data_IF_200722251996
#
_entry.id   IF_200722251996
#
_cell.length_a   1.000
_cell.length_b   1.000
_cell.length_c   1.000
_cell.angle_alpha   90.00
_cell.angle_beta   90.00
_cell.angle_gamma   90.00
#
_symmetry.space_group_name_H-M   'P 1'
#
loop_
_entity.id
_entity.type
_entity.pdbx_description
1 polymer ?
#
# COMPACT_ATOMS: atom_id res chain seq x y z
N UNK A 1 -37.37 5.36 23.72
CA UNK A 1 -36.16 4.33 22.73
C UNK A 1 -35.00 4.91 22.40
N UNK A 2 -34.08 4.38 22.86
CA UNK A 2 -32.08 5.52 22.19
C UNK A 2 -31.78 4.96 21.22
N UNK A 3 -31.59 5.69 19.94
CA UNK A 3 -30.68 5.69 19.09
C UNK A 3 -29.86 6.08 19.03
N UNK A 4 -28.18 5.38 18.57
CA UNK A 4 -27.00 6.06 18.44
C UNK A 4 -26.61 5.87 17.35
N UNK A 5 -25.85 6.04 16.66
CA UNK A 5 -25.63 6.62 15.49
C UNK A 5 -24.25 7.71 15.31
N UNK A 6 -23.58 7.86 14.11
CA UNK A 6 -22.67 8.60 13.66
C UNK A 6 -23.19 9.79 12.64
N UNK A 7 -22.86 11.75 12.73
CA UNK A 7 -24.05 12.33 12.30
C UNK A 7 -22.55 13.38 11.73
N UNK A 8 -22.25 13.39 10.63
CA UNK A 8 -21.29 14.28 10.31
C UNK A 8 -21.60 15.96 10.26
N UNK A 9 -20.97 16.61 11.08
CA UNK A 9 -20.85 18.27 11.39
C UNK A 9 -19.55 18.79 11.57
N UNK A 10 -19.38 20.52 11.53
CA UNK A 10 -18.25 21.16 11.51
C UNK A 10 -17.92 21.26 13.06
N UNK A 11 -18.66 21.31 14.26
CA UNK A 11 -19.04 21.28 15.60
C UNK A 11 -20.31 20.78 16.31
N UNK A 12 -19.98 20.40 17.46
CA UNK A 12 -20.60 19.87 18.41
C UNK A 12 -21.88 20.25 18.56
N UNK A 13 -21.78 21.85 18.30
CA UNK A 13 -23.56 22.45 18.69
C UNK A 13 -24.19 22.37 17.47
N UNK A 14 -23.69 22.47 16.43
CA UNK A 14 -24.22 22.24 14.65
C UNK A 14 -24.79 20.70 14.77
N UNK A 15 -24.21 19.84 15.62
CA UNK A 15 -24.78 17.96 15.83
C UNK A 15 -25.77 18.04 16.18
N UNK A 16 -25.81 18.95 17.29
CA UNK A 16 -27.02 18.75 18.65
C UNK A 16 -28.25 19.64 17.93
N UNK A 17 -27.80 20.91 17.12
CA UNK A 17 -29.29 21.49 16.74
C UNK A 17 -29.63 20.78 15.70
N UNK A 18 -29.16 19.66 14.95
CA UNK A 18 -30.07 19.07 13.66
C UNK A 18 -30.45 17.87 14.74
N UNK A 19 -29.60 16.93 15.57
CA UNK A 19 -30.56 16.25 16.02
C UNK A 19 -31.77 16.68 17.09
N UNK A 20 -32.13 18.00 17.68
CA UNK A 20 -33.23 18.74 17.85
C UNK A 20 -34.05 18.79 16.70
N UNK A 21 -33.66 19.42 15.67
CA UNK A 21 -34.60 19.74 14.65
C UNK A 21 -35.30 18.43 13.69
N UNK A 22 -34.99 17.25 13.88
CA UNK A 22 -35.03 15.89 13.88
C UNK A 22 -36.09 15.07 15.22
N UNK A 23 -36.02 15.74 15.78
CA UNK A 23 -37.34 16.03 17.13
C UNK A 23 -36.16 14.95 18.10
N UNK A 24 -35.33 14.66 18.29
CA UNK A 24 -34.23 13.96 19.36
C UNK A 24 -33.75 15.16 19.79
N UNK A 25 -33.42 14.48 21.68
CA UNK A 25 -32.82 15.04 22.26
C UNK A 25 -31.66 14.17 22.31
N UNK A 26 -30.28 15.10 22.69
CA UNK A 26 -29.27 14.44 22.79
C UNK A 26 -28.86 14.73 23.71
N UNK A 27 -28.78 13.19 24.22
CA UNK A 27 -28.57 13.06 25.66
C UNK A 27 -26.88 13.44 26.17
N UNK A 28 -26.00 12.87 25.08
CA UNK A 28 -24.49 13.37 24.88
C UNK A 28 -24.03 12.87 23.79
N UNK A 29 -23.15 13.96 23.39
CA UNK A 29 -22.17 14.13 21.85
C UNK A 29 -21.39 14.24 22.01
N UNK A 30 -20.56 13.35 22.24
CA UNK A 30 -18.91 13.35 21.72
C UNK A 30 -18.74 13.82 20.19
N UNK A 31 -17.43 14.57 19.92
CA UNK A 31 -16.64 14.43 18.59
C UNK A 31 -16.44 13.50 18.31
N UNK A 32 -16.43 12.67 17.35
CA UNK A 32 -16.00 11.92 16.85
C UNK A 32 -14.85 11.94 15.73
N UNK A 33 -13.94 12.34 16.25
CA UNK A 33 -12.54 12.93 15.59
C UNK A 33 -12.08 12.06 14.60
N UNK A 34 -12.51 12.52 13.24
CA UNK A 34 -12.21 11.98 12.19
C UNK A 34 -11.10 10.82 12.36
N UNK A 35 -11.29 9.39 11.97
CA UNK A 35 -10.22 8.33 12.55
C UNK A 35 -9.55 8.44 11.46
N UNK A 36 -9.05 9.81 10.98
CA UNK A 36 -7.56 9.73 10.13
C UNK A 36 -6.68 9.99 10.96
N UNK A 37 -5.25 9.52 11.37
CA UNK A 37 -4.29 9.46 11.98
C UNK A 37 -4.72 9.41 13.75
N UNK A 38 -5.13 8.14 13.70
CA UNK A 38 -4.25 7.66 15.38
C UNK A 38 -4.73 6.47 15.98
N UNK A 39 -4.33 5.35 15.26
CA UNK A 39 -4.74 4.10 15.97
C UNK A 39 -3.03 3.58 16.38
N UNK A 40 -2.83 4.01 17.48
CA UNK A 40 -1.18 3.65 17.93
C UNK A 40 -1.80 2.40 18.89
N UNK A 41 -1.66 1.01 18.77
CA UNK A 41 -2.00 -0.57 19.39
C UNK A 41 -2.48 -1.07 18.76
N UNK A 42 -2.79 -1.91 17.17
CA UNK A 42 -2.70 -3.21 16.93
C UNK A 42 -1.34 -3.18 16.29
N UNK A 43 -0.33 -3.66 16.58
CA UNK A 43 0.41 -4.43 16.19
C UNK A 43 0.44 -5.70 15.23
N UNK A 44 -0.58 -5.24 14.26
CA UNK A 44 -1.23 -6.35 13.19
C UNK A 44 -0.20 -7.00 12.38
N UNK A 45 0.12 -7.96 12.89
CA UNK A 45 1.31 -8.71 12.44
C UNK A 45 0.81 -8.25 10.89
N UNK A 46 1.60 -8.16 9.99
CA UNK A 46 0.99 -8.06 8.19
C UNK A 46 1.91 -9.07 7.69
N UNK A 47 0.80 -10.38 7.59
CA UNK A 47 0.94 -11.39 6.64
C UNK A 47 1.82 -11.46 5.50
N UNK A 48 2.89 -11.78 4.98
CA UNK A 48 3.50 -11.95 3.74
C UNK A 48 2.69 -12.10 2.54
N UNK A 49 3.08 -12.13 1.50
CA UNK A 49 2.50 -13.09 0.42
C UNK A 49 2.84 -14.72 0.22
N UNK A 50 2.70 -15.77 -0.36
CA UNK A 50 3.19 -16.42 -1.03
C UNK A 50 4.35 -16.44 -1.85
N UNK A 51 5.61 -17.11 -1.57
CA UNK A 51 6.56 -18.04 -2.55
C UNK A 51 6.33 -17.41 -3.67
N UNK A 52 5.09 -18.39 -4.17
CA UNK A 52 5.35 -18.42 -5.91
C UNK A 52 4.47 -17.09 -6.38
N UNK A 53 3.77 -16.32 -5.17
CA UNK A 53 3.14 -15.02 -5.68
C UNK A 53 4.40 -13.84 -5.88
N UNK A 54 5.27 -13.41 -4.59
CA UNK A 54 6.79 -12.87 -4.94
C UNK A 54 7.42 -13.44 -5.83
N UNK A 55 7.50 -14.68 -6.19
CA UNK A 55 8.01 -15.17 -7.98
C UNK A 55 7.63 -14.67 -9.29
N UNK A 56 6.30 -14.60 -8.73
CA UNK A 56 6.22 -14.60 -10.49
C UNK A 56 5.74 -12.87 -10.30
N UNK A 57 5.09 -12.06 -9.47
CA UNK A 57 5.53 -10.35 -9.56
C UNK A 57 7.27 -9.83 -10.17
N UNK A 58 7.67 -11.00 -9.45
CA UNK A 58 9.73 -10.51 -9.41
C UNK A 58 9.76 -10.65 -11.13
N UNK A 59 9.18 -11.95 -11.89
CA UNK A 59 9.75 -12.34 -12.73
C UNK A 59 8.87 -11.53 -13.88
N UNK A 60 7.80 -11.08 -13.57
CA UNK A 60 7.10 -10.12 -14.55
C UNK A 60 7.87 -8.86 -14.57
N UNK A 61 7.89 -8.28 -13.54
CA UNK A 61 8.96 -7.45 -13.11
C UNK A 61 10.22 -7.35 -13.99
N UNK A 62 11.07 -8.09 -13.82
CA UNK A 62 12.01 -8.97 -14.62
C UNK A 62 12.03 -8.75 -16.10
N UNK A 63 11.37 -9.13 -16.45
CA UNK A 63 11.23 -9.50 -18.18
C UNK A 63 10.64 -8.21 -18.97
N UNK A 64 9.61 -7.27 -17.93
CA UNK A 64 9.04 -6.21 -18.45
C UNK A 64 10.14 -4.59 -18.54
N UNK A 65 10.89 -4.86 -17.54
CA UNK A 65 12.11 -3.68 -17.40
C UNK A 65 12.88 -4.32 -18.42
N UNK A 66 14.14 -5.46 -18.55
CA UNK A 66 14.57 -5.77 -19.68
C UNK A 66 14.45 -5.74 -21.02
N UNK A 67 12.79 -5.63 -21.28
CA UNK A 67 12.46 -5.12 -22.47
C UNK A 67 12.51 -3.72 -22.61
N UNK A 68 12.99 -2.76 -21.49
CA UNK A 68 13.12 -1.69 -21.98
C UNK A 68 11.68 -0.37 -21.45
N UNK A 69 10.84 -1.06 -20.90
CA UNK A 69 9.60 -0.63 -20.58
C UNK A 69 9.97 0.82 -19.20
N UNK A 70 9.45 1.73 -19.39
CA UNK A 70 9.43 2.74 -17.96
C UNK A 70 8.66 1.71 -16.64
N UNK A 71 9.62 2.05 -15.50
CA UNK A 71 9.19 1.33 -14.65
C UNK A 71 8.32 1.46 -14.20
N UNK A 72 7.78 2.78 -14.54
CA UNK A 72 6.20 3.05 -13.56
C UNK A 72 5.18 2.47 -14.60
N UNK A 73 5.35 2.10 -16.24
CA UNK A 73 4.66 1.43 -16.64
C UNK A 73 4.84 -0.32 -16.57
N UNK A 74 5.73 -0.74 -16.12
CA UNK A 74 6.34 -2.16 -15.70
C UNK A 74 5.27 -2.10 -14.66
N UNK A 75 5.33 -1.74 -12.98
CA UNK A 75 4.78 -1.73 -12.18
C UNK A 75 3.13 -1.91 -12.54
N UNK A 76 2.34 -1.21 -13.25
CA UNK A 76 0.90 -0.50 -13.70
C UNK A 76 0.82 -1.90 -14.44
N UNK A 77 1.39 -2.32 -15.41
CA UNK A 77 0.81 -3.98 -15.65
C UNK A 77 1.29 -4.73 -14.86
N UNK A 78 2.12 -5.08 -13.83
CA UNK A 78 2.17 -6.00 -13.03
C UNK A 78 1.14 -5.93 -12.24
N UNK A 79 0.26 -4.74 -11.72
CA UNK A 79 -0.56 -4.70 -10.90
C UNK A 79 -1.99 -4.99 -11.41
N UNK A 80 -2.02 -4.69 -12.40
CA UNK A 80 -3.14 -4.75 -13.62
C UNK A 80 -3.57 -6.35 -14.12
N UNK A 81 -2.49 -7.11 -13.88
CA UNK A 81 -2.38 -8.50 -14.46
C UNK A 81 -2.56 -9.24 -13.05
N UNK A 82 -2.15 -8.75 -11.78
CA UNK A 82 -2.12 -9.12 -10.47
C UNK A 82 -3.57 -9.43 -10.25
N UNK A 83 -4.08 -11.48 -9.88
CA UNK A 83 -5.31 -11.97 -9.35
C UNK A 83 -5.63 -11.36 -8.49
N UNK A 84 -4.69 -11.62 -7.34
CA UNK A 84 -5.14 -11.65 -5.71
C UNK A 84 -5.24 -9.33 -5.71
N UNK A 85 -6.24 -8.61 -5.09
CA UNK A 85 -6.26 -8.03 -4.78
C UNK A 85 -5.84 -7.07 -4.00
N UNK A 86 -4.98 -7.53 -2.97
CA UNK A 86 -3.86 -7.47 -2.38
C UNK A 86 -2.58 -7.11 -2.75
N UNK A 87 -2.27 -8.02 -3.67
CA UNK A 87 -1.16 -7.83 -4.51
C UNK A 87 -1.35 -6.53 -5.62
N UNK A 88 -2.27 -6.57 -6.36
CA UNK A 88 -2.64 -5.19 -7.16
C UNK A 88 -2.45 -4.36 -6.26
N UNK A 89 -3.28 -4.03 -5.07
CA UNK A 89 -2.95 -2.67 -4.51
C UNK A 89 -1.66 -2.32 -3.89
N UNK A 90 -0.79 -3.43 -3.31
CA UNK A 90 0.47 -3.19 -2.86
C UNK A 90 1.51 -2.69 -3.99
N UNK A 91 1.50 -3.30 -5.04
CA UNK A 91 1.92 -3.20 -6.38
C UNK A 91 1.77 -1.66 -7.14
N UNK A 92 0.21 -1.03 -6.55
CA UNK A 92 -0.08 0.14 -7.10
C UNK A 92 0.22 1.54 -6.19
N UNK A 93 0.94 0.57 -4.92
CA UNK A 93 0.74 1.87 -3.88
C UNK A 93 2.43 2.35 -4.19
N UNK A 94 3.38 0.85 -4.49
CA UNK A 94 4.94 0.84 -4.63
C UNK A 94 4.69 2.16 -6.42
N UNK A 95 3.97 1.63 -7.08
CA UNK A 95 4.13 2.43 -8.03
C UNK A 95 3.96 3.92 -8.10
N UNK A 96 2.73 4.45 -7.04
CA UNK A 96 2.45 5.75 -7.00
C UNK A 96 3.76 6.50 -5.89
N UNK A 97 4.33 5.58 -5.27
CA UNK A 97 5.44 6.28 -4.72
C UNK A 97 6.71 6.72 -5.54
N UNK A 98 6.71 5.71 -6.40
CA UNK A 98 7.90 5.64 -7.66
C UNK A 98 7.78 6.74 -8.44
N UNK A 99 6.86 6.89 -8.57
CA UNK A 99 5.79 8.32 -9.62
C UNK A 99 5.73 9.46 -8.87
N UNK A 100 6.15 9.63 -7.33
CA UNK A 100 6.33 11.07 -6.54
C UNK A 100 7.89 11.09 -6.31
N UNK A 101 8.81 10.02 -7.72
CA UNK A 101 10.07 10.03 -7.04
C UNK A 101 10.81 9.65 -6.42
N UNK A 102 10.18 8.83 -5.61
CA UNK A 102 10.90 7.84 -4.38
C UNK A 102 11.69 6.49 -4.92
N UNK A 103 13.09 6.16 -4.85
CA UNK A 103 13.61 5.10 -5.46
C UNK A 103 12.50 3.63 -5.20
N UNK A 104 12.74 2.70 -6.21
CA UNK A 104 12.02 1.66 -6.00
C UNK A 104 12.25 0.70 -4.88
N UNK A 105 13.85 0.70 -4.18
CA UNK A 105 14.07 0.49 -3.16
C UNK A 105 13.32 0.48 -1.54
N UNK A 106 12.75 1.97 -1.71
CA UNK A 106 12.19 2.94 -0.54
C UNK A 106 11.13 2.42 -0.58
N UNK A 107 10.64 2.44 -2.15
CA UNK A 107 8.85 2.16 -2.20
C UNK A 107 8.10 0.97 -1.47
N UNK A 108 9.41 -0.15 -2.03
CA UNK A 108 9.38 -1.82 -1.43
C UNK A 108 9.64 -1.52 0.34
N UNK A 109 10.41 -0.86 0.77
CA UNK A 109 10.31 -0.32 1.90
C UNK A 109 8.95 -0.34 2.76
N UNK A 110 8.20 0.03 2.16
CA UNK A 110 6.89 0.02 2.94
C UNK A 110 5.97 -1.04 3.52
N UNK A 111 6.70 -2.17 2.56
CA UNK A 111 6.10 -3.85 2.85
C UNK A 111 7.37 -4.63 3.44
N UNK A 112 8.07 -4.10 4.38
CA UNK A 112 9.16 -5.15 4.63
C UNK A 112 8.86 -6.94 5.11
N UNK A 113 7.77 -6.84 4.81
CA UNK A 113 6.64 -8.07 5.45
C UNK A 113 7.11 -9.52 3.64
N UNK A 114 7.39 -8.52 2.81
CA UNK A 114 6.71 -9.11 1.35
C UNK A 114 8.51 -8.85 1.31
N UNK A 115 8.90 -7.76 0.98
CA UNK A 115 10.52 -7.72 0.29
C UNK A 115 10.97 -7.39 1.26
N UNK A 116 12.07 -8.34 1.70
CA UNK A 116 13.26 -8.72 2.72
C UNK A 116 14.05 -7.69 2.37
N UNK A 117 15.21 -7.57 3.41
CA UNK A 117 16.27 -6.83 3.49
C UNK A 117 17.00 -7.01 2.32
N UNK A 118 17.25 -8.38 2.06
CA UNK A 118 18.28 -8.67 0.98
C UNK A 118 17.58 -8.37 -0.49
N UNK A 119 16.30 -8.72 -0.62
CA UNK A 119 15.80 -7.87 -1.52
C UNK A 119 15.89 -6.56 -1.90
N UNK A 120 15.33 -5.45 -0.93
CA UNK A 120 15.50 -4.71 -1.23
C UNK A 120 16.98 -3.57 -1.30
N UNK A 121 18.21 -4.36 -0.73
CA UNK A 121 19.46 -4.09 -1.02
C UNK A 121 19.60 -4.34 -2.10
N UNK A 122 19.41 -5.29 -2.98
CA UNK A 122 19.70 -5.63 -4.47
C UNK A 122 19.17 -4.96 -5.31
N UNK A 123 18.11 -4.27 -4.79
CA UNK A 123 17.42 -3.32 -5.74
C UNK A 123 17.90 -2.20 -5.49
N UNK A 124 18.02 -1.44 -4.40
CA UNK A 124 18.76 -0.23 -4.34
C UNK A 124 20.05 -0.60 -4.97
N UNK A 125 21.06 -1.41 -4.61
CA UNK A 125 22.35 -1.52 -5.64
C UNK A 125 21.35 -1.48 -7.28
N UNK A 126 21.01 -2.08 -7.22
CA UNK A 126 20.56 -2.03 -9.40
C UNK A 126 20.12 -1.05 -9.63
N UNK A 127 19.26 0.36 -8.63
CA UNK A 127 18.84 1.36 -9.59
C UNK A 127 20.01 2.47 -9.03
N UNK A 128 21.03 2.27 -7.69
CA UNK A 128 22.16 2.87 -8.00
C UNK A 128 23.06 3.10 -8.71
N UNK A 129 23.40 2.03 -9.54
CA UNK A 129 23.95 1.60 -10.29
C UNK A 129 23.98 1.17 -11.90
N UNK A 130 22.29 1.66 -12.32
CA UNK A 130 21.74 1.38 -13.55
C UNK A 130 21.70 0.15 -14.22
N UNK A 131 21.73 -0.68 -13.39
CA UNK A 131 21.51 -2.18 -13.64
C UNK A 131 20.48 -2.79 -12.79
N UNK A 132 19.29 -2.29 -12.87
CA UNK A 132 18.28 -2.87 -12.20
C UNK A 132 17.40 -3.72 -12.84
N UNK A 133 17.69 -4.36 -14.17
CA UNK A 133 16.78 -5.26 -15.02
C UNK A 133 17.84 -6.50 -14.82
N UNK A 134 19.15 -6.49 -14.54
CA UNK A 134 20.03 -7.54 -13.95
C UNK A 134 19.96 -7.99 -12.87
N UNK A 135 19.55 -7.11 -11.85
CA UNK A 135 19.03 -7.35 -10.53
C UNK A 135 18.03 -7.70 -10.03
N UNK A 136 16.98 -7.41 -11.53
CA UNK A 136 15.50 -8.15 -11.31
C UNK A 136 15.51 -9.74 -11.54
N UNK A 137 16.36 -10.04 -12.68
CA UNK A 137 16.24 -11.49 -13.00
C UNK A 137 17.19 -12.44 -11.92
N UNK A 138 17.93 -11.50 -11.07
CA UNK A 138 18.59 -12.40 -10.33
C UNK A 138 17.52 -12.68 -8.98
N UNK A 139 17.12 -11.79 -8.62
CA UNK A 139 16.11 -11.38 -7.87
C UNK A 139 14.75 -12.65 -8.13
N UNK A 140 14.24 -12.94 -9.55
CA UNK A 140 13.61 -13.69 -10.08
C UNK A 140 13.97 -15.12 -9.41
N UNK A 141 14.72 -15.52 -10.29
CA UNK A 141 15.86 -16.57 -10.17
C UNK A 141 16.56 -17.07 -8.45
N UNK A 142 16.28 -16.24 -7.72
CA UNK A 142 16.47 -16.43 -6.29
C UNK A 142 15.29 -16.54 -5.67
N UNK A 143 14.02 -16.11 -6.09
CA UNK A 143 12.31 -16.37 -5.26
C UNK A 143 12.24 -17.36 -5.65
N UNK A 144 12.56 -17.81 -7.15
CA UNK A 144 11.76 -19.09 -7.70
C UNK A 144 12.46 -20.55 -6.98
N UNK A 145 13.62 -20.56 -6.10
CA UNK A 145 14.37 -21.48 -5.86
C UNK A 145 14.02 -21.22 -4.49
#
# INVERSE_FOLDING_TARGET
>A
KQKKGTIEGDNARQVRQRLKEQGMIPVEVVEAKAKAAKSSGSVGFKRGIKTAELALITRQLSTLVQSGMPLEECLRAVSEQAEKPRIRTMIAAVRSKVTEGYPLADSLGDYPHVFDELFRSMVAAGEKSGHLDTVLERLAEYVEN
#
